data_IF_616533161766
#
_entry.id   IF_616533161766
#
_cell.length_a   1.000
_cell.length_b   1.000
_cell.length_c   1.000
_cell.angle_alpha   90.00
_cell.angle_beta   90.00
_cell.angle_gamma   90.00
#
_symmetry.space_group_name_H-M   'P 1'
#
loop_
_entity.id
_entity.type
_entity.pdbx_description
1 polymer ?
#
# COMPACT_ATOMS: atom_id res chain seq x y z
N UNK A 1 23.87 4.81 -26.08
CA UNK A 1 24.30 3.86 -25.00
C UNK A 1 24.35 4.06 -23.33
N UNK A 2 24.52 4.96 -23.37
CA UNK A 2 24.50 5.47 -21.84
C UNK A 2 23.18 5.02 -20.94
N UNK A 3 21.82 4.83 -21.28
CA UNK A 3 20.78 4.92 -20.60
C UNK A 3 20.16 3.57 -20.21
N UNK A 4 21.05 2.32 -20.19
CA UNK A 4 20.97 1.31 -20.29
C UNK A 4 21.43 0.33 -18.90
N UNK A 5 22.32 1.70 -18.54
CA UNK A 5 23.20 1.47 -16.99
C UNK A 5 21.66 1.67 -15.74
N UNK A 6 21.29 1.76 -15.64
CA UNK A 6 20.69 2.09 -14.57
C UNK A 6 19.13 1.38 -14.56
N UNK A 7 18.66 1.15 -15.58
CA UNK A 7 18.13 -0.67 -16.01
C UNK A 7 18.34 -1.70 -15.31
N UNK A 8 19.57 -1.88 -16.27
CA UNK A 8 20.37 -3.14 -15.56
C UNK A 8 20.94 -3.52 -14.84
N UNK A 9 21.07 -2.12 -13.20
CA UNK A 9 21.45 -2.62 -12.11
C UNK A 9 20.24 -2.85 -11.33
N UNK A 10 19.28 -2.17 -11.79
CA UNK A 10 17.99 -2.61 -10.76
C UNK A 10 16.86 -4.29 -11.45
N UNK A 11 17.32 -4.47 -12.96
CA UNK A 11 16.55 -5.56 -13.26
C UNK A 11 17.47 -6.96 -12.78
N UNK A 12 18.68 -6.65 -13.03
CA UNK A 12 19.97 -8.02 -12.48
C UNK A 12 19.29 -8.40 -10.73
N UNK A 13 19.51 -7.34 -9.94
CA UNK A 13 19.35 -7.99 -8.70
C UNK A 13 17.79 -8.50 -8.85
N UNK A 14 16.88 -7.81 -9.26
CA UNK A 14 15.90 -8.01 -9.20
C UNK A 14 15.39 -9.42 -10.30
N UNK A 15 15.97 -9.81 -11.04
CA UNK A 15 15.77 -11.40 -11.36
C UNK A 15 16.72 -12.95 -10.43
N UNK A 16 17.60 -12.43 -9.76
CA UNK A 16 18.35 -12.76 -9.33
C UNK A 16 17.57 -13.09 -7.86
N UNK A 17 17.23 -12.22 -7.50
CA UNK A 17 16.48 -12.65 -6.20
C UNK A 17 15.27 -13.04 -6.10
N UNK A 18 14.44 -12.57 -7.26
CA UNK A 18 12.90 -13.43 -7.52
C UNK A 18 13.13 -15.43 -7.69
N UNK A 19 14.16 -15.28 -8.45
CA UNK A 19 14.43 -17.23 -8.36
C UNK A 19 15.25 -17.89 -6.93
N UNK A 20 15.80 -16.88 -5.86
CA UNK A 20 15.90 -17.65 -4.74
C UNK A 20 14.79 -18.14 -3.86
N UNK A 21 13.68 -17.68 -3.98
CA UNK A 21 12.73 -17.79 -3.16
C UNK A 21 11.64 -19.00 -2.44
N UNK A 22 12.52 -19.65 -1.23
CA UNK A 22 12.22 -20.61 -0.96
C UNK A 22 11.39 -20.17 0.67
N UNK A 23 11.26 -18.95 0.58
CA UNK A 23 10.30 -18.40 2.39
C UNK A 23 9.79 -17.16 2.25
N UNK A 24 8.53 -17.10 2.74
CA UNK A 24 8.40 -15.36 2.71
C UNK A 24 8.80 -14.21 3.29
N UNK A 25 9.61 -14.88 4.31
CA UNK A 25 10.41 -13.71 4.58
C UNK A 25 11.87 -13.05 3.71
N UNK A 26 12.10 -13.87 2.84
CA UNK A 26 13.46 -13.64 1.92
C UNK A 26 12.40 -13.15 1.29
N UNK A 27 11.46 -12.97 1.01
CA UNK A 27 10.95 -12.32 -0.25
C UNK A 27 10.43 -10.70 0.00
N UNK A 28 10.35 -10.64 1.20
CA UNK A 28 10.31 -9.29 1.55
C UNK A 28 11.54 -8.56 2.20
N UNK A 29 12.38 -8.91 2.33
CA UNK A 29 13.66 -8.74 2.54
C UNK A 29 14.32 -8.33 1.46
N UNK A 30 13.99 -9.02 0.17
CA UNK A 30 14.56 -8.86 -1.43
C UNK A 30 13.46 -7.51 -1.89
N UNK A 31 11.77 -7.53 -1.36
CA UNK A 31 11.69 -6.17 -1.68
C UNK A 31 11.83 -4.81 -1.24
N UNK A 32 12.56 -5.07 -0.25
CA UNK A 32 13.06 -4.22 0.66
C UNK A 32 14.12 -3.68 0.47
N UNK A 33 15.02 -4.54 -0.29
CA UNK A 33 16.42 -4.61 -0.62
C UNK A 33 16.36 -3.89 -2.28
N UNK A 34 15.55 -3.93 -3.07
CA UNK A 34 14.97 -3.71 -3.96
C UNK A 34 14.50 -2.22 -4.36
N UNK A 35 13.41 -1.97 -3.38
CA UNK A 35 13.34 -0.59 -2.96
C UNK A 35 14.68 0.64 -2.64
N UNK A 36 15.24 -0.28 -1.77
CA UNK A 36 16.58 0.84 -1.50
C UNK A 36 17.43 0.94 -2.63
N UNK A 37 17.51 0.25 -3.15
CA UNK A 37 18.35 -0.02 -4.74
C UNK A 37 17.41 0.89 -5.67
N UNK A 38 16.69 0.99 -5.86
CA UNK A 38 16.01 1.82 -6.81
C UNK A 38 16.18 3.27 -5.99
N UNK A 39 15.75 4.05 -4.85
CA UNK A 39 16.11 5.18 -4.50
C UNK A 39 17.57 5.39 -4.43
N UNK A 40 18.16 4.73 -4.21
CA UNK A 40 19.79 4.68 -4.33
C UNK A 40 19.90 5.35 -6.03
N UNK A 41 19.71 4.85 -6.76
CA UNK A 41 19.53 5.08 -8.41
C UNK A 41 19.27 6.13 -8.37
N UNK A 42 17.78 6.37 -8.45
CA UNK A 42 17.35 7.77 -8.22
C UNK A 42 18.09 8.91 -7.72
N UNK A 43 18.35 8.80 -6.35
CA UNK A 43 19.49 9.89 -5.69
C UNK A 43 20.79 10.04 -6.55
N UNK A 44 21.53 9.20 -7.36
CA UNK A 44 22.78 9.27 -7.91
C UNK A 44 22.47 9.94 -9.60
N UNK A 45 20.95 9.52 -10.22
CA UNK A 45 20.66 10.11 -10.99
C UNK A 45 20.79 11.80 -11.00
N UNK A 46 19.81 12.29 -10.29
CA UNK A 46 19.35 13.60 -9.25
C UNK A 46 20.31 14.51 -9.62
N UNK A 47 21.73 13.92 -8.78
CA UNK A 47 23.25 14.14 -7.96
C UNK A 47 24.04 14.09 -8.91
N UNK A 48 23.82 13.77 -10.50
CA UNK A 48 24.81 14.01 -11.33
C UNK A 48 24.49 14.71 -12.57
N UNK A 49 22.85 14.91 -12.10
CA UNK A 49 22.21 16.31 -13.22
C UNK A 49 22.59 16.98 -12.72
N UNK A 50 22.10 17.52 -11.31
CA UNK A 50 22.71 18.68 -10.33
C UNK A 50 24.14 18.88 -10.67
N UNK A 51 25.04 18.76 -10.29
CA UNK A 51 26.41 18.52 -10.31
C UNK A 51 27.03 19.29 -11.75
N UNK A 52 26.38 18.76 -12.74
CA UNK A 52 26.81 18.89 -14.24
C UNK A 52 25.92 19.72 -14.84
N UNK A 53 24.92 20.83 -14.06
CA UNK A 53 24.38 21.54 -14.62
C UNK A 53 23.54 21.30 -15.67
N UNK A 54 23.30 19.96 -16.03
CA UNK A 54 22.66 19.80 -17.55
C UNK A 54 21.78 18.91 -17.23
N UNK A 55 21.12 19.45 -16.77
CA UNK A 55 19.47 19.29 -16.22
C UNK A 55 19.04 19.23 -17.82
N UNK A 56 18.94 18.16 -18.76
CA UNK A 56 18.05 18.49 -19.93
C UNK A 56 17.36 17.38 -19.94
N UNK A 57 15.88 18.29 -20.85
CA UNK A 57 14.80 17.18 -21.31
C UNK A 57 14.80 15.39 -20.91
N UNK A 58 16.04 14.86 -21.26
CA UNK A 58 16.29 13.68 -20.90
C UNK A 58 16.80 13.20 -19.28
N UNK A 59 17.44 13.76 -18.66
CA UNK A 59 17.65 13.38 -17.22
C UNK A 59 16.52 13.52 -16.89
N UNK A 60 15.48 14.53 -16.81
CA UNK A 60 14.35 14.97 -16.10
C UNK A 60 13.41 13.79 -16.33
N UNK A 61 12.96 13.27 -17.92
CA UNK A 61 12.09 11.77 -18.20
C UNK A 61 12.50 10.82 -17.64
N UNK A 62 14.15 10.59 -17.79
CA UNK A 62 14.59 9.46 -16.46
C UNK A 62 14.14 9.64 -15.09
N UNK A 63 13.99 10.65 -14.39
CA UNK A 63 13.81 10.50 -12.99
C UNK A 63 12.81 10.44 -12.89
N UNK A 64 11.51 10.74 -13.80
CA UNK A 64 9.95 10.88 -14.11
C UNK A 64 9.65 9.77 -13.89
N UNK A 65 10.50 8.72 -14.80
CA UNK A 65 9.97 7.37 -15.42
C UNK A 65 11.00 6.26 -14.48
N UNK A 66 11.56 6.70 -13.59
CA UNK A 66 12.40 6.01 -12.33
C UNK A 66 11.18 6.22 -10.97
N UNK A 67 10.79 7.53 -11.03
CA UNK A 67 9.52 7.61 -9.48
C UNK A 67 8.17 6.65 -9.98
N UNK A 68 7.78 7.08 -11.88
CA UNK A 68 6.97 6.01 -11.75
C UNK A 68 7.06 4.57 -11.82
N UNK A 69 8.33 3.94 -12.11
CA UNK A 69 9.04 2.86 -11.82
C UNK A 69 8.43 2.31 -10.40
N UNK A 70 8.93 3.21 -9.26
CA UNK A 70 9.10 3.08 -8.26
C UNK A 70 7.61 2.94 -7.36
N UNK A 71 6.64 4.11 -7.87
CA UNK A 71 5.60 3.61 -7.43
C UNK A 71 4.68 1.90 -7.68
N UNK A 72 4.64 2.27 -9.22
CA UNK A 72 4.59 0.89 -9.47
C UNK A 72 4.80 -0.49 -8.87
N UNK A 73 5.80 -0.44 -8.70
CA UNK A 73 6.57 -1.68 -7.66
C UNK A 73 5.83 -1.79 -6.53
N UNK A 74 6.17 -0.53 -5.73
CA UNK A 74 5.74 -0.18 -4.32
C UNK A 74 3.99 -0.85 -4.50
N UNK A 75 3.23 -0.23 -5.58
CA UNK A 75 1.77 -0.77 -5.08
C UNK A 75 1.71 -2.09 -5.42
N UNK A 76 2.66 -2.94 -6.70
CA UNK A 76 2.55 -4.19 -6.56
C UNK A 76 2.95 -5.26 -4.85
N UNK A 77 4.17 -4.96 -4.79
CA UNK A 77 4.84 -5.34 -3.78
C UNK A 77 3.71 -5.44 -2.32
N UNK A 78 3.33 -4.28 -2.27
CA UNK A 78 2.11 -3.89 -1.03
C UNK A 78 1.17 -4.91 -1.14
N UNK A 79 0.44 -5.42 -2.68
CA UNK A 79 -0.73 -6.34 -2.38
C UNK A 79 -0.11 -7.28 -2.82
N UNK A 80 0.95 -7.93 -2.98
CA UNK A 80 1.10 -8.98 -2.82
C UNK A 80 1.77 -9.68 -1.49
N UNK A 81 2.00 -8.62 -0.21
CA UNK A 81 1.86 -8.65 1.00
C UNK A 81 0.53 -8.89 1.84
N UNK A 82 0.09 -7.74 1.31
CA UNK A 82 -1.52 -8.76 1.74
C UNK A 82 -2.11 -10.00 1.40
N UNK A 83 -1.76 -10.55 0.32
CA UNK A 83 -2.12 -11.62 -0.40
C UNK A 83 -1.40 -12.72 0.16
N UNK A 84 -0.76 -12.73 0.61
CA UNK A 84 0.79 -13.76 1.73
C UNK A 84 0.32 -13.68 3.28
N UNK A 85 0.17 -12.15 3.50
CA UNK A 85 -0.45 -11.91 5.00
C UNK A 85 -2.19 -12.56 5.52
N UNK A 86 -2.82 -12.34 3.89
CA UNK A 86 -4.42 -13.26 4.16
C UNK A 86 -4.23 -15.06 4.07
N UNK A 87 -3.10 -15.12 2.86
CA UNK A 87 -3.12 -16.70 2.97
C UNK A 87 -2.20 -17.19 4.17
N UNK A 88 -1.47 -16.82 4.82
CA UNK A 88 -0.79 -17.45 5.96
C UNK A 88 -1.12 -17.43 7.57
N UNK A 89 -1.86 -16.13 7.42
CA UNK A 89 -2.56 -16.34 8.79
C UNK A 89 -3.95 -15.60 8.41
N UNK A 90 -5.05 -16.10 7.89
CA UNK A 90 -6.09 -15.37 7.65
C UNK A 90 -7.18 -15.08 9.00
N UNK A 91 -7.25 -15.88 10.22
CA UNK A 91 -7.51 -15.37 11.48
C UNK A 91 -6.89 -13.87 11.69
N UNK A 92 -5.61 -13.64 12.20
CA UNK A 92 -4.84 -12.17 12.02
C UNK A 92 -5.24 -11.30 11.72
N UNK A 93 -5.77 -11.79 10.25
CA UNK A 93 -6.38 -10.42 9.20
C UNK A 93 -7.65 -10.41 9.72
N UNK A 94 -8.22 -11.31 9.82
CA UNK A 94 -9.78 -11.14 10.55
C UNK A 94 -9.77 -10.34 11.60
N UNK A 95 -9.32 -10.80 12.60
CA UNK A 95 -9.04 -9.86 14.13
C UNK A 95 -9.03 -8.40 13.47
N UNK A 96 -7.69 -8.31 12.78
CA UNK A 96 -7.35 -6.70 12.83
C UNK A 96 -8.65 -5.91 11.92
N UNK A 97 -9.15 -6.75 11.27
CA UNK A 97 -9.97 -5.90 10.72
C UNK A 97 -11.34 -5.34 11.39
N UNK A 98 -11.40 -6.72 12.24
CA UNK A 98 -12.43 -6.53 13.43
C UNK A 98 -12.39 -5.08 14.28
N UNK A 99 -11.31 -5.27 14.96
CA UNK A 99 -10.96 -4.34 15.52
C UNK A 99 -10.96 -2.62 14.93
N UNK A 100 -10.64 -3.13 13.57
CA UNK A 100 -10.73 -1.26 13.27
C UNK A 100 -11.86 -0.91 12.63
N UNK A 101 -12.97 -2.07 12.09
CA UNK A 101 -14.16 -1.75 12.03
C UNK A 101 -14.72 -1.11 13.59
N UNK A 102 -14.58 -1.78 14.90
CA UNK A 102 -15.06 -1.13 16.24
C UNK A 102 -14.78 -0.26 16.48
N UNK A 103 -13.37 0.42 15.80
CA UNK A 103 -13.03 1.72 16.08
C UNK A 103 -13.28 2.91 15.18
N UNK A 104 -13.94 2.67 13.80
CA UNK A 104 -14.51 3.39 13.04
C UNK A 104 -16.25 3.69 13.59
N UNK A 105 -17.03 2.08 13.93
CA UNK A 105 -17.71 2.52 14.62
C UNK A 105 -18.05 3.42 15.97
N UNK A 106 -16.85 3.37 16.49
CA UNK A 106 -16.70 4.33 17.79
C UNK A 106 -16.95 5.67 17.46
N UNK A 107 -15.53 5.72 16.36
CA UNK A 107 -15.90 7.35 15.85
C UNK A 107 -17.08 7.52 15.29
N UNK A 108 -17.89 6.77 14.57
CA UNK A 108 -19.00 7.24 14.09
C UNK A 108 -20.58 7.40 15.26
N UNK A 109 -20.32 6.62 16.35
CA UNK A 109 -21.49 7.02 17.26
C UNK A 109 -21.32 8.13 17.78
N UNK A 110 -19.44 8.57 18.36
CA UNK A 110 -19.35 9.61 18.79
C UNK A 110 -19.84 10.92 17.76
N UNK A 111 -19.43 10.77 16.50
CA UNK A 111 -19.88 11.90 15.67
C UNK A 111 -21.49 12.41 15.74
N UNK A 112 -22.17 10.72 15.75
CA UNK A 112 -23.39 10.89 15.54
C UNK A 112 -24.24 12.12 17.08
N UNK A 113 -23.61 11.42 18.16
CA UNK A 113 -23.55 12.40 19.53
C UNK A 113 -23.19 14.02 19.60
N UNK A 114 -22.35 14.02 18.77
CA UNK A 114 -21.84 15.29 18.40
C UNK A 114 -22.34 16.58 17.09
N UNK A 115 -23.11 15.73 16.44
CA UNK A 115 -24.24 16.01 15.48
C UNK A 115 -25.43 16.84 16.60
N UNK A 116 -26.28 15.32 17.12
CA UNK A 116 -27.24 16.28 17.98
C UNK A 116 -27.11 17.24 18.93
N UNK A 117 -25.72 17.76 19.25
CA UNK A 117 -25.59 18.65 20.40
C UNK A 117 -24.97 19.74 19.46
N UNK A 118 -25.05 20.07 17.86
CA UNK A 118 -24.71 21.00 17.26
C UNK A 118 -26.07 22.18 17.21
N UNK A 119 -26.01 23.02 17.16
CA UNK A 119 -26.89 23.68 16.88
C UNK A 119 -26.82 24.66 15.46
N UNK A 120 -25.74 24.97 14.73
CA UNK A 120 -24.94 25.10 13.90
C UNK A 120 -25.31 24.62 12.51
N UNK A 121 -26.26 24.68 12.03
CA UNK A 121 -26.58 24.14 10.54
C UNK A 121 -25.58 23.36 9.59
N UNK A 122 -24.81 24.68 9.21
CA UNK A 122 -23.64 24.50 8.01
C UNK A 122 -22.56 23.51 8.31
N UNK A 123 -22.48 23.50 10.19
CA UNK A 123 -21.49 22.45 10.77
C UNK A 123 -22.53 21.21 11.05
N UNK A 124 -23.62 21.07 11.13
CA UNK A 124 -24.34 19.96 10.84
C UNK A 124 -24.60 19.10 9.60
N UNK A 125 -24.64 20.00 8.48
CA UNK A 125 -24.77 19.41 6.96
C UNK A 125 -23.41 19.13 6.83
N UNK A 126 -22.33 19.73 7.05
CA UNK A 126 -20.85 19.08 7.10
C UNK A 126 -20.65 17.68 7.90
N UNK A 127 -21.11 17.74 8.99
CA UNK A 127 -20.50 16.73 9.82
C UNK A 127 -21.44 15.65 9.40
N UNK A 128 -22.55 15.26 9.09
CA UNK A 128 -23.49 14.61 8.19
C UNK A 128 -22.81 13.48 6.86
N UNK A 129 -22.49 14.80 6.27
CA UNK A 129 -21.37 14.41 5.19
C UNK A 129 -20.45 13.34 5.16
N UNK A 130 -19.81 13.65 6.72
CA UNK A 130 -18.32 13.56 6.91
C UNK A 130 -18.93 11.66 7.62
N UNK A 131 -20.11 11.63 8.37
CA UNK A 131 -20.57 10.54 8.78
C UNK A 131 -21.29 9.65 7.77
N UNK A 132 -21.60 10.28 6.82
CA UNK A 132 -22.03 9.12 5.44
C UNK A 132 -21.16 8.51 4.87
N UNK A 133 -20.07 9.30 5.10
CA UNK A 133 -18.82 9.15 3.98
C UNK A 133 -18.07 7.83 5.62
N UNK A 134 -18.48 8.07 6.43
CA UNK A 134 -17.39 6.98 7.34
C UNK A 134 -18.73 5.54 7.25
N UNK A 135 -20.00 6.05 7.28
CA UNK A 135 -20.85 4.94 7.26
C UNK A 135 -20.62 3.86 6.06
N UNK A 136 -20.37 4.43 4.74
CA UNK A 136 -20.00 4.28 3.46
C UNK A 136 -18.64 3.36 3.62
N UNK A 137 -18.30 3.32 4.53
CA UNK A 137 -16.45 2.69 4.50
C UNK A 137 -17.01 1.81 5.75
N UNK A 138 -17.63 1.79 6.75
CA UNK A 138 -17.67 0.55 7.78
C UNK A 138 -18.09 -0.19 7.02
N UNK A 139 -19.41 0.01 5.93
CA UNK A 139 -19.76 -0.95 5.48
C UNK A 139 -19.48 -2.12 4.30
N UNK A 140 -18.44 -1.30 3.97
CA UNK A 140 -17.35 -1.42 2.77
C UNK A 140 -16.47 -2.41 3.78
N UNK A 141 -15.99 -1.95 4.67
CA UNK A 141 -15.08 -2.91 5.75
C UNK A 141 -15.70 -4.48 6.21
N UNK A 142 -17.04 -4.08 6.60
CA UNK A 142 -17.85 -5.27 6.81
C UNK A 142 -17.59 -6.35 6.27
N UNK A 143 -18.08 -6.03 4.32
CA UNK A 143 -18.54 -6.68 3.75
C UNK A 143 -16.99 -7.84 3.60
N UNK A 144 -15.94 -7.16 3.52
CA UNK A 144 -14.70 -7.31 3.45
C UNK A 144 -14.18 -8.33 4.77
N UNK A 145 -14.66 -8.00 5.91
CA UNK A 145 -14.40 -9.04 6.78
C UNK A 145 -15.34 -10.27 6.44
N UNK A 146 -16.95 -10.09 5.99
CA UNK A 146 -17.25 -11.52 5.86
C UNK A 146 -16.50 -12.13 4.42
N UNK A 147 -16.27 -11.41 3.76
CA UNK A 147 -15.35 -12.30 2.45
C UNK A 147 -14.49 -13.35 2.96
N UNK A 148 -13.67 -12.66 4.61
CA UNK A 148 -12.12 -13.18 5.28
C UNK A 148 -12.77 -14.04 5.75
N UNK A 149 -13.90 -14.28 6.49
CA UNK A 149 -15.20 -15.52 7.24
C UNK A 149 -15.29 -16.40 6.49
N UNK A 150 -15.89 -16.25 5.35
CA UNK A 150 -16.16 -17.56 4.29
C UNK A 150 -14.38 -18.16 4.22
N UNK A 151 -13.55 -17.37 4.04
CA UNK A 151 -12.30 -18.15 3.09
C UNK A 151 -11.99 -18.69 4.95
N UNK A 152 -11.64 -18.63 5.93
CA UNK A 152 -11.35 -19.22 7.14
C UNK A 152 -12.61 -20.43 7.17
N UNK A 153 -13.65 -19.75 7.01
CA UNK A 153 -14.37 -21.29 6.42
C UNK A 153 -14.68 -22.22 5.82
N UNK A 154 -13.98 -22.12 4.79
CA UNK A 154 -13.87 -22.99 3.57
C UNK A 154 -12.81 -23.66 3.79
N UNK A 155 -11.19 -23.19 4.34
CA UNK A 155 -10.36 -23.73 4.66
C UNK A 155 -10.73 -24.62 5.70
N UNK A 156 -11.23 -24.63 6.27
CA UNK A 156 -12.10 -25.47 7.92
C UNK A 156 -12.77 -26.96 7.36
N UNK A 157 -13.72 -26.37 6.07
CA UNK A 157 -14.21 -27.55 5.99
C UNK A 157 -13.64 -28.50 4.96
N UNK A 158 -12.66 -28.24 4.31
CA UNK A 158 -11.62 -29.17 3.36
C UNK A 158 -10.48 -29.73 3.93
N UNK A 159 -10.31 -29.62 5.67
CA UNK A 159 -9.65 -30.32 6.01
C UNK A 159 -10.60 -31.55 7.02
#
# INVERSE_FOLDING_TARGET
MLFLTPILTVLIPFRFMKNKENTDKDFFDNQKTLTRLLLFNFICIELVSLVTQNGNYETFNISVMMLIYLLYFKMLSFNEKKVLTLKNNPQAVYEKMKLKIDTLESVYNKGLEELENTEDEKVKMSMKSKLDKLNVKINTSKKQLAMIESIINSDKNSK
#
